data_IF_406214011728
#
_entry.id   IF_406214011728
#
_cell.length_a   1.000
_cell.length_b   1.000
_cell.length_c   1.000
_cell.angle_alpha   90.00
_cell.angle_beta   90.00
_cell.angle_gamma   90.00
#
_symmetry.space_group_name_H-M   'P 1'
#
loop_
_entity.id
_entity.type
_entity.pdbx_description
1 polymer ?
#
# COMPACT_ATOMS: atom_id res chain seq x y z
N UNK A 1 3.90 -2.96 -6.81
CA UNK A 1 3.20 -3.95 -5.55
C UNK A 1 3.14 -3.15 -4.52
N UNK A 2 4.21 -2.98 -4.21
CA UNK A 2 4.55 -2.28 -2.89
C UNK A 2 3.19 -1.49 -2.43
N UNK A 3 3.33 -0.05 -3.69
CA UNK A 3 3.13 1.33 -2.86
C UNK A 3 1.18 1.04 -2.51
N UNK A 4 0.54 0.21 -3.52
CA UNK A 4 -1.05 0.24 -3.85
C UNK A 4 -1.35 -1.20 -2.32
N UNK A 5 -0.86 -1.46 -1.98
CA UNK A 5 -1.02 -2.54 -0.83
C UNK A 5 -0.62 -1.20 0.74
N UNK A 6 0.33 -0.73 0.60
CA UNK A 6 0.63 0.25 1.86
C UNK A 6 -0.20 1.25 2.04
N UNK A 7 -0.80 1.70 0.90
CA UNK A 7 -1.90 3.06 0.48
C UNK A 7 -3.43 2.19 1.15
N UNK A 8 -3.96 1.16 0.84
CA UNK A 8 -5.03 0.10 1.34
C UNK A 8 -4.65 -0.19 2.70
N UNK A 9 -3.60 -0.50 2.83
CA UNK A 9 -3.37 -0.97 4.44
C UNK A 9 -3.75 -0.01 5.76
N UNK A 10 -3.42 1.73 5.11
CA UNK A 10 -3.29 2.42 5.85
C UNK A 10 -4.43 3.81 5.68
N UNK A 11 -5.08 3.45 4.90
CA UNK A 11 -6.09 3.84 4.12
C UNK A 11 -7.50 4.36 5.97
N UNK A 12 -7.21 3.87 6.36
CA UNK A 12 -8.26 4.14 7.75
C UNK A 12 -7.64 5.27 8.61
N UNK A 13 -6.36 5.07 8.48
CA UNK A 13 -5.81 6.20 9.48
C UNK A 13 -5.94 7.57 8.84
N UNK A 14 -6.07 7.82 7.55
CA UNK A 14 -6.49 9.47 7.25
C UNK A 14 -7.27 9.30 5.87
N UNK A 15 -8.27 8.98 5.95
CA UNK A 15 -9.15 8.59 4.51
C UNK A 15 -9.45 9.81 3.61
N UNK A 16 -9.31 11.03 4.45
CA UNK A 16 -9.21 12.49 3.46
C UNK A 16 -7.93 13.01 3.02
N UNK A 17 -6.84 12.15 3.56
CA UNK A 17 -5.47 12.25 2.97
C UNK A 17 -5.21 11.74 1.44
N UNK A 18 -5.74 10.34 1.84
CA UNK A 18 -6.27 9.52 0.51
C UNK A 18 -6.87 9.87 -0.60
N UNK A 19 -8.20 10.32 -0.11
CA UNK A 19 -9.07 11.08 -0.70
C UNK A 19 -8.15 12.35 -1.70
N UNK A 20 -7.56 12.86 -1.14
CA UNK A 20 -6.94 14.46 -1.09
C UNK A 20 -5.57 13.88 -2.88
N UNK A 21 -5.01 12.64 -2.71
CA UNK A 21 -4.45 12.35 -3.55
C UNK A 21 -5.03 11.75 -4.34
N UNK A 22 -6.39 11.50 -4.43
CA UNK A 22 -6.91 10.74 -5.77
C UNK A 22 -7.57 11.97 -6.51
N UNK A 23 -8.13 13.29 -5.52
CA UNK A 23 -8.59 14.19 -6.38
C UNK A 23 -7.64 15.31 -7.03
N UNK A 24 -6.28 15.50 -6.45
CA UNK A 24 -5.31 16.08 -6.64
C UNK A 24 -4.04 15.74 -8.11
N UNK A 25 -3.81 14.16 -7.71
CA UNK A 25 -2.89 13.73 -8.39
C UNK A 25 -3.68 12.41 -9.87
N UNK A 26 -4.93 11.84 -9.26
CA UNK A 26 -5.26 11.32 -10.03
C UNK A 26 -6.91 11.86 -10.92
N UNK A 27 -7.22 12.38 -10.75
CA UNK A 27 -8.51 13.41 -10.68
C UNK A 27 -9.56 12.79 -10.68
N UNK A 28 -9.56 12.11 -9.85
CA UNK A 28 -11.11 11.84 -9.49
C UNK A 28 -11.85 12.30 -8.87
N UNK A 29 -13.36 12.02 -8.93
CA UNK A 29 -14.10 12.83 -8.22
C UNK A 29 -14.22 12.94 -7.37
N UNK A 30 -14.43 14.30 -6.48
CA UNK A 30 -14.09 13.80 -4.62
C UNK A 30 -15.93 13.76 -4.51
N UNK A 31 -16.32 12.35 -3.99
CA UNK A 31 -17.83 11.90 -3.27
C UNK A 31 -17.86 12.62 -1.70
N UNK A 32 -18.11 13.65 -1.84
CA UNK A 32 -18.15 14.08 -0.10
C UNK A 32 -18.88 13.49 0.57
N UNK A 33 -19.84 12.69 0.50
CA UNK A 33 -20.35 12.16 0.98
C UNK A 33 -20.04 10.72 1.53
N UNK A 34 -18.97 9.95 0.82
CA UNK A 34 -18.06 9.04 1.27
C UNK A 34 -16.97 8.83 0.68
N UNK A 35 -16.09 9.67 1.52
CA UNK A 35 -14.75 10.27 1.00
C UNK A 35 -13.71 8.69 0.66
N UNK A 36 -13.89 7.70 1.57
CA UNK A 36 -13.24 7.02 1.18
C UNK A 36 -13.43 5.70 -0.27
N UNK A 37 -14.56 5.92 -1.01
CA UNK A 37 -14.86 5.85 -1.97
C UNK A 37 -13.53 6.23 -3.06
N UNK A 38 -13.71 7.36 -3.02
CA UNK A 38 -13.14 8.64 -3.53
C UNK A 38 -11.31 7.80 -3.03
N UNK A 39 -10.76 7.68 -1.74
CA UNK A 39 -9.49 7.42 -2.09
C UNK A 39 -9.33 5.92 -2.44
N UNK A 40 -10.23 5.35 -2.32
CA UNK A 40 -10.05 3.67 -3.09
C UNK A 40 -10.26 3.96 -4.74
N UNK A 41 -10.49 4.72 -5.55
CA UNK A 41 -10.54 5.05 -6.53
C UNK A 41 -9.15 5.46 -7.25
N UNK A 42 -8.85 6.53 -6.12
CA UNK A 42 -7.38 6.85 -5.74
C UNK A 42 -6.13 5.65 -6.36
N UNK A 43 -6.63 4.72 -5.22
CA UNK A 43 -5.48 3.33 -5.14
C UNK A 43 -5.82 2.81 -6.73
N UNK A 44 -6.68 2.23 -6.96
CA UNK A 44 -7.22 1.54 -8.24
C UNK A 44 -6.08 2.88 -9.30
N UNK A 45 -6.40 3.73 -9.48
CA UNK A 45 -6.17 4.71 -10.35
C UNK A 45 -4.24 4.53 -10.41
N UNK A 46 -3.86 4.59 -9.40
CA UNK A 46 -1.91 4.06 -9.27
C UNK A 46 -1.78 2.77 -10.17
N UNK A 47 -2.59 1.80 -9.42
CA UNK A 47 -2.64 0.27 -9.86
C UNK A 47 -2.44 0.25 -11.35
N UNK A 48 -3.58 1.00 -11.98
CA UNK A 48 -3.80 0.64 -13.33
C UNK A 48 -2.60 1.62 -14.37
N UNK A 49 -1.90 3.12 -13.73
CA UNK A 49 -0.63 3.70 -13.91
C UNK A 49 0.50 2.34 -13.97
N UNK A 50 0.44 2.14 -12.72
CA UNK A 50 1.92 1.37 -12.89
C UNK A 50 1.66 -0.22 -13.76
N UNK A 51 0.90 -0.66 -13.88
CA UNK A 51 0.18 -1.38 -14.65
C UNK A 51 0.45 -1.25 -16.46
N UNK A 52 0.29 0.02 -16.39
CA UNK A 52 0.83 0.20 -18.26
C UNK A 52 2.01 0.70 -18.32
N UNK A 53 2.93 0.57 -17.22
CA UNK A 53 4.13 0.76 -17.50
C UNK A 53 4.39 -0.92 -17.49
N UNK A 54 3.92 -1.51 -17.09
CA UNK A 54 4.41 -3.29 -17.21
C UNK A 54 5.13 -3.55 -16.02
N UNK A 55 4.86 -2.92 -14.70
CA UNK A 55 5.04 -3.37 -13.62
C UNK A 55 4.08 -4.54 -12.93
N UNK A 56 4.92 -5.03 -12.12
CA UNK A 56 4.25 -6.40 -11.60
C UNK A 56 3.39 -6.04 -10.28
N UNK A 57 1.70 -6.75 -10.88
CA UNK A 57 0.53 -6.21 -9.83
C UNK A 57 0.55 -7.20 -8.46
N UNK A 58 1.34 -8.29 -8.99
CA UNK A 58 0.96 -9.19 -7.34
C UNK A 58 2.78 -9.77 -6.98
N UNK A 59 2.51 -10.92 -6.32
CA UNK A 59 3.50 -11.51 -5.77
C UNK A 59 4.32 -12.81 -6.93
N UNK A 60 2.78 -13.26 -7.50
CA UNK A 60 2.68 -14.39 -8.74
C UNK A 60 3.82 -13.19 -9.80
N UNK A 61 3.41 -12.26 -10.17
CA UNK A 61 3.74 -11.41 -11.29
C UNK A 61 5.30 -10.89 -11.34
N UNK A 62 5.44 -10.84 -9.98
CA UNK A 62 7.24 -10.13 -9.37
C UNK A 62 8.18 -11.64 -9.33
N UNK A 63 7.46 -12.51 -9.13
CA UNK A 63 8.09 -13.95 -8.37
C UNK A 63 8.43 -14.25 -7.17
N UNK A 64 7.93 -13.68 -6.37
CA UNK A 64 7.92 -13.74 -4.95
C UNK A 64 7.10 -14.74 -4.55
N UNK A 65 7.74 -15.29 -3.40
CA UNK A 65 6.96 -16.67 -3.22
C UNK A 65 6.08 -16.19 -1.45
N UNK A 66 4.90 -16.28 -1.55
CA UNK A 66 4.21 -16.33 -0.26
C UNK A 66 4.75 -16.12 1.10
N UNK A 67 5.40 -17.87 0.94
CA UNK A 67 6.01 -18.34 2.29
C UNK A 67 6.84 -17.42 2.51
N UNK A 68 7.63 -17.00 2.03
CA UNK A 68 8.61 -15.36 1.95
C UNK A 68 8.36 -14.83 2.95
N UNK A 69 6.74 -14.42 3.04
CA UNK A 69 6.05 -12.92 3.90
C UNK A 69 6.79 -12.60 5.08
N UNK A 70 7.03 -13.71 6.37
CA UNK A 70 7.19 -13.70 7.66
C UNK A 70 8.48 -12.91 7.35
N UNK A 71 9.78 -14.01 6.87
CA UNK A 71 10.93 -13.23 6.42
C UNK A 71 11.22 -12.09 6.20
N UNK A 72 10.44 -11.97 5.18
CA UNK A 72 10.33 -10.53 4.57
C UNK A 72 10.12 -9.39 5.56
N UNK A 73 8.93 -9.18 6.33
CA UNK A 73 8.37 -8.44 6.87
C UNK A 73 9.47 -8.17 8.53
N UNK A 74 10.38 -9.37 8.78
CA UNK A 74 11.15 -9.41 9.82
C UNK A 74 12.39 -8.82 9.17
N UNK A 75 12.86 -8.67 8.51
CA UNK A 75 14.06 -8.23 7.56
C UNK A 75 13.85 -6.86 7.15
N UNK A 76 12.46 -6.25 6.48
CA UNK A 76 12.37 -5.06 6.75
C UNK A 76 11.99 -4.59 8.15
N UNK A 77 11.38 -4.67 9.08
CA UNK A 77 11.40 -3.91 10.82
C UNK A 77 12.76 -4.30 11.27
N UNK A 78 13.81 -4.87 10.92
CA UNK A 78 14.58 -5.42 11.61
C UNK A 78 16.56 -5.61 11.04
N UNK A 79 16.15 -4.68 9.97
CA UNK A 79 17.57 -4.41 9.37
C UNK A 79 18.24 -3.61 9.76
N UNK A 80 19.55 -3.31 9.49
CA UNK A 80 20.40 -2.46 9.83
C UNK A 80 20.29 -1.47 10.67
N UNK A 81 19.35 -0.60 9.90
CA UNK A 81 18.79 0.81 10.36
C UNK A 81 17.14 0.64 11.29
N UNK A 82 16.56 -0.16 11.23
CA UNK A 82 15.51 -0.35 11.93
C UNK A 82 15.14 -0.85 13.63
N UNK A 83 14.68 -0.77 14.02
CA UNK A 83 14.28 -0.82 15.50
C UNK A 83 13.34 -1.31 15.77
N UNK A 84 12.34 -2.54 14.39
CA UNK A 84 11.47 -3.48 15.18
C UNK A 84 10.13 -2.73 14.42
N UNK A 85 10.15 -1.74 13.96
CA UNK A 85 9.32 -0.91 13.13
C UNK A 85 9.59 0.15 12.00
N UNK A 86 8.77 0.50 11.06
CA UNK A 86 9.18 1.42 10.18
C UNK A 86 7.75 2.69 9.78
N UNK A 87 8.38 3.29 8.73
CA UNK A 87 7.09 3.98 8.05
C UNK A 87 7.03 5.82 9.22
N UNK A 88 7.22 6.65 8.52
CA UNK A 88 6.92 8.41 9.22
C UNK A 88 5.42 8.53 9.16
N UNK A 89 4.36 7.94 8.22
CA UNK A 89 3.18 8.43 8.33
C UNK A 89 2.30 7.80 9.15
N UNK A 90 2.62 6.48 9.24
CA UNK A 90 2.25 5.38 10.39
C UNK A 90 3.16 4.75 10.61
N UNK A 91 3.64 4.37 12.07
CA UNK A 91 4.22 3.26 12.50
C UNK A 91 3.84 1.74 12.26
N UNK A 92 4.88 1.14 11.84
CA UNK A 92 4.57 -0.29 11.01
C UNK A 92 5.28 -1.14 11.81
N UNK A 93 4.53 -2.25 12.54
CA UNK A 93 5.27 -3.23 13.41
C UNK A 93 5.58 -4.69 12.32
N UNK A 94 6.07 -5.56 12.53
CA UNK A 94 6.18 -6.73 12.13
C UNK A 94 4.61 -7.30 11.22
N UNK A 95 3.64 -7.13 12.27
CA UNK A 95 2.64 -7.65 11.83
C UNK A 95 2.40 -6.80 10.59
N UNK A 96 2.18 -5.60 10.79
CA UNK A 96 1.52 -4.69 10.04
C UNK A 96 2.01 -5.16 8.97
N UNK A 97 3.24 -5.14 8.45
CA UNK A 97 4.37 -5.29 7.42
C UNK A 97 3.66 -7.01 6.20
N UNK A 98 3.85 -8.11 7.14
CA UNK A 98 3.43 -9.17 6.95
C UNK A 98 1.56 -8.98 6.07
N UNK A 99 1.01 -8.22 7.29
CA UNK A 99 -0.38 -7.94 6.92
C UNK A 99 -0.67 -7.35 5.12
N UNK A 100 0.22 -6.06 5.34
CA UNK A 100 0.82 -5.40 3.73
C UNK A 100 1.17 -6.38 2.92
N UNK A 101 1.89 -7.64 3.07
CA UNK A 101 2.88 -8.38 1.91
C UNK A 101 1.12 -9.03 1.97
N UNK A 102 0.39 -9.76 2.97
CA UNK A 102 -0.36 -10.39 2.35
C UNK A 102 -1.44 -9.91 1.01
N UNK A 103 -1.54 -8.74 1.29
CA UNK A 103 -2.64 -7.82 0.43
C UNK A 103 -1.73 -7.92 -1.20
N UNK A 104 -0.88 -8.12 -1.38
CA UNK A 104 0.53 -8.63 -2.38
C UNK A 104 0.09 -9.60 -3.45
N UNK A 105 -0.14 -10.34 -2.30
CA UNK A 105 -0.39 -11.83 -3.03
C UNK A 105 -2.12 -12.18 -3.87
#
# INVERSE_FOLDING_TARGET
VVMPAVFTYNLQHDVNRFAQVATRVWGCQMDFSNPERTALEGIEALRRFLTSLGMPRNFAELGANPEDIEKLAHTACYGDVNDGSLGGFVKLNQKDVENIYRLMV
#
